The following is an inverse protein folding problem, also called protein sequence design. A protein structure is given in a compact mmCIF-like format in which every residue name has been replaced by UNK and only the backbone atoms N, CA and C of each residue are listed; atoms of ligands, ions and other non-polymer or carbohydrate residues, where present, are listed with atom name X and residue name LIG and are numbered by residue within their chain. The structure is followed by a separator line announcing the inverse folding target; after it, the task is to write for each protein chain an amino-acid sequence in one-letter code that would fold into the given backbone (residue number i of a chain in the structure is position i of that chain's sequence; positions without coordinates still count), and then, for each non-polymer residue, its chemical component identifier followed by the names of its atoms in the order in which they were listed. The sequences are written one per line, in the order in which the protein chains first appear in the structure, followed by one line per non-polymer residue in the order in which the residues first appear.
data_IF_164445522919
#
_entry.id   IF_164445522919
#
_cell.length_a   1.000
_cell.length_b   1.000
_cell.length_c   1.000
_cell.angle_alpha   90.00
_cell.angle_beta   90.00
_cell.angle_gamma   90.00
#
_symmetry.space_group_name_H-M   'P 1'
#
loop_
_entity.id
_entity.type
_entity.pdbx_description
1 polymer ?
#
# COMPACT_ATOMS: atom_id res chain seq x y z
N UNK A 1 -4.57 -12.65 -6.63
CA UNK A 1 -4.77 -13.50 -5.25
C UNK A 1 -5.39 -14.49 -5.82
N UNK A 2 -6.24 -15.01 -6.38
CA UNK A 2 -7.09 -15.95 -6.62
C UNK A 2 -6.22 -17.19 -7.54
N UNK A 3 -5.09 -16.75 -8.50
CA UNK A 3 -4.41 -17.43 -9.14
C UNK A 3 -3.37 -17.43 -8.76
N UNK A 4 -2.66 -16.84 -7.60
CA UNK A 4 -1.81 -17.23 -6.78
C UNK A 4 -2.31 -17.79 -5.31
N UNK A 5 -3.10 -18.48 -5.39
CA UNK A 5 -3.71 -19.31 -4.04
C UNK A 5 -3.55 -17.98 -2.78
N UNK A 6 -3.10 -16.67 -2.73
CA UNK A 6 -3.21 -15.39 -1.87
C UNK A 6 -4.65 -15.49 -1.44
N UNK A 7 -4.49 -15.84 -0.23
CA UNK A 7 -5.58 -15.17 0.98
C UNK A 7 -5.33 -14.67 2.06
N UNK A 8 -5.82 -13.91 2.73
CA UNK A 8 -5.80 -12.83 4.05
C UNK A 8 -5.59 -13.61 4.34
N UNK A 9 -4.55 -13.93 5.55
CA UNK A 9 -4.68 -14.47 7.41
C UNK A 9 -4.72 -13.46 8.41
N UNK A 10 -5.96 -13.56 8.91
CA UNK A 10 -7.04 -12.45 9.79
C UNK A 10 -6.29 -12.54 10.98
N UNK A 11 -5.72 -13.91 11.18
CA UNK A 11 -4.29 -13.56 12.55
C UNK A 11 -3.22 -12.47 12.35
N UNK A 12 -3.10 -12.50 11.13
CA UNK A 12 -2.12 -11.43 11.12
C UNK A 12 -2.11 -10.19 10.52
N UNK A 13 -3.75 -9.83 10.63
CA UNK A 13 -4.40 -8.58 11.02
C UNK A 13 -4.44 -8.58 9.24
N UNK A 14 -4.06 -9.12 8.54
CA UNK A 14 -3.89 -8.90 6.97
C UNK A 14 -5.66 -8.57 5.90
N UNK A 15 -5.74 -7.59 5.70
CA UNK A 15 -6.45 -6.30 4.95
C UNK A 15 -6.01 -6.00 4.14
N UNK A 16 -6.49 -6.43 2.41
CA UNK A 16 -5.91 -5.90 1.44
C UNK A 16 -6.34 -4.86 0.75
N UNK A 17 -6.02 -3.95 0.31
CA UNK A 17 -6.90 -2.87 -0.35
C UNK A 17 -7.47 -3.26 -1.47
N UNK A 18 -8.73 -3.15 -2.03
CA UNK A 18 -9.38 -3.18 -3.13
C UNK A 18 -9.74 -2.39 -4.50
N UNK A 19 -9.58 -0.73 -3.42
CA UNK A 19 -9.84 -0.38 -4.16
C UNK A 19 -8.52 1.29 -4.28
N UNK A 20 -8.44 1.74 -5.13
CA UNK A 20 -7.45 3.11 -5.17
C UNK A 20 -7.81 4.46 -4.46
N UNK A 21 -8.86 4.52 -4.62
CA UNK A 21 -9.58 6.16 -4.29
C UNK A 21 -9.01 5.94 -2.41
N UNK A 22 -9.13 5.26 -1.24
CA UNK A 22 -8.43 5.36 -0.67
C UNK A 22 -6.77 6.10 -0.28
N UNK A 23 -5.77 5.10 -1.42
CA UNK A 23 -4.62 5.01 -1.24
C UNK A 23 -4.04 6.57 -1.76
N UNK A 24 -4.90 7.10 -2.97
CA UNK A 24 -4.55 8.51 -3.22
C UNK A 24 -5.12 9.39 -2.74
N UNK A 25 -6.01 8.91 -1.45
CA UNK A 25 -6.00 10.19 -0.52
C UNK A 25 -4.90 9.70 1.08
N UNK A 26 -4.61 9.04 0.76
CA UNK A 26 -3.67 8.55 1.89
C UNK A 26 -2.26 9.20 1.14
N UNK A 27 -2.00 9.27 0.21
CA UNK A 27 -0.71 9.51 -0.82
C UNK A 27 -0.89 11.42 -0.59
N UNK A 28 -2.04 11.92 -0.96
CA UNK A 28 -2.56 13.99 -0.95
C UNK A 28 -1.98 13.55 0.34
N UNK A 29 -2.20 13.08 1.52
CA UNK A 29 -2.64 13.26 2.99
C UNK A 29 -1.09 13.49 3.53
N UNK A 30 -0.60 12.64 3.21
CA UNK A 30 1.43 12.40 3.40
C UNK A 30 2.14 13.33 2.72
N UNK A 31 1.84 14.35 1.90
CA UNK A 31 2.61 15.58 1.17
C UNK A 31 4.04 14.99 0.87
N UNK A 32 3.94 14.29 0.93
CA UNK A 32 5.96 13.46 0.26
C UNK A 32 6.24 14.16 -0.99
N UNK A 33 7.53 14.26 -0.90
CA UNK A 33 8.70 14.76 -1.79
C UNK A 33 9.40 13.78 -1.99
N UNK A 34 10.70 14.36 -3.12
CA UNK A 34 11.87 13.35 -3.59
C UNK A 34 12.86 13.18 -2.62
N UNK A 35 12.85 14.16 -1.78
CA UNK A 35 14.01 14.25 -0.49
C UNK A 35 13.43 13.25 0.57
N UNK A 36 12.26 13.18 0.65
CA UNK A 36 11.92 12.08 1.60
C UNK A 36 12.01 10.52 1.99
N UNK A 37 12.71 9.91 2.82
CA UNK A 37 12.68 8.41 3.02
C UNK A 37 11.41 8.44 3.78
N UNK A 38 10.99 6.99 3.18
CA UNK A 38 9.65 6.76 3.05
C UNK A 38 9.90 5.45 4.26
N UNK A 39 9.14 4.84 5.14
CA UNK A 39 9.30 3.77 5.92
C UNK A 39 7.65 2.59 5.70
N UNK A 40 7.45 2.20 5.14
CA UNK A 40 6.15 1.13 4.95
C UNK A 40 6.09 0.16 5.65
N UNK A 41 5.54 -0.13 6.91
CA UNK A 41 4.99 -1.28 7.74
C UNK A 41 4.20 -1.80 7.17
N UNK A 42 4.35 -3.45 6.88
CA UNK A 42 2.95 -4.46 6.54
C UNK A 42 2.36 -3.62 5.15
N UNK A 43 3.33 -3.86 4.00
CA UNK A 43 2.81 -3.50 2.98
C UNK A 43 2.27 -4.50 2.11
N UNK A 44 1.92 -5.64 2.83
CA UNK A 44 0.83 -7.30 2.36
C UNK A 44 1.18 -6.95 0.69
N UNK A 45 0.72 -6.55 -0.14
CA UNK A 45 1.06 -6.92 -1.90
C UNK A 45 1.40 -5.69 -2.29
N UNK A 46 1.87 -5.09 -1.56
CA UNK A 46 2.74 -3.86 -2.35
C UNK A 46 2.38 -2.51 -2.77
N UNK A 47 0.66 -2.43 -3.29
CA UNK A 47 -0.12 -1.74 -3.70
C UNK A 47 0.61 -0.16 -3.65
N UNK A 48 0.61 0.14 -1.85
CA UNK A 48 0.83 1.23 -1.38
C UNK A 48 2.27 1.88 -1.54
N UNK A 49 3.25 0.65 -2.26
CA UNK A 49 4.81 0.82 -1.80
C UNK A 49 4.54 1.14 -3.78
N UNK A 50 3.94 0.48 -4.42
CA UNK A 50 4.15 0.59 -5.64
C UNK A 50 3.96 2.22 -6.09
N UNK A 51 2.91 2.43 -6.06
CA UNK A 51 1.76 3.84 -6.01
C UNK A 51 2.63 5.50 -5.70
N UNK A 52 3.16 4.71 -4.44
CA UNK A 52 4.43 5.72 -3.36
C UNK A 52 5.73 5.97 -4.25
N UNK A 53 6.23 4.70 -4.56
CA UNK A 53 7.57 4.86 -5.72
C UNK A 53 6.97 5.91 -7.05
N UNK A 54 6.02 5.66 -7.82
CA UNK A 54 5.79 6.12 -9.17
C UNK A 54 4.88 7.59 -8.68
N UNK A 55 4.89 7.75 -7.00
CA UNK A 55 4.77 9.57 -7.24
C UNK A 55 5.86 10.21 -6.17
N UNK A 56 7.01 9.49 -6.13
CA UNK A 56 7.93 10.05 -5.94
C UNK A 56 9.19 11.08 -6.82
#
# INVERSE_FOLDING_TARGET
MRKHGIKPDKRLGQHFLVNEAPIFSMIKAAELTLQDEVLEVGPGLGVLTFLTLSHK
#
